data_IF_565016960928
#
_entry.id   IF_565016960928
#
_cell.length_a   1.000
_cell.length_b   1.000
_cell.length_c   1.000
_cell.angle_alpha   90.00
_cell.angle_beta   90.00
_cell.angle_gamma   90.00
#
_symmetry.space_group_name_H-M   'P 1'
#
loop_
_entity.id
_entity.type
_entity.pdbx_description
1 polymer ?
#
# COMPACT_ATOMS: atom_id res chain seq x y z
N UNK A 1 -9.36 7.44 11.84
CA UNK A 1 -9.01 6.55 11.18
C UNK A 1 -9.09 5.49 11.92
N UNK A 2 -9.80 4.09 10.87
CA UNK A 2 -10.31 2.64 11.66
C UNK A 2 -8.22 2.11 11.75
N UNK A 3 -8.34 1.16 12.76
CA UNK A 3 -7.01 0.64 12.94
C UNK A 3 -7.52 -0.91 12.61
N UNK A 4 -6.66 -1.44 11.90
CA UNK A 4 -6.73 -2.85 11.45
C UNK A 4 -5.56 -3.81 11.93
N UNK A 5 -5.90 -4.68 12.77
CA UNK A 5 -5.00 -6.04 12.85
C UNK A 5 -4.34 -6.63 11.27
N UNK A 6 -2.95 -6.89 11.57
CA UNK A 6 -2.51 -7.67 10.15
C UNK A 6 -3.08 -9.22 10.04
N UNK A 7 -3.78 -9.66 10.78
CA UNK A 7 -4.77 -11.03 11.10
C UNK A 7 -5.56 -10.40 10.47
N UNK A 8 -6.66 -9.37 10.49
CA UNK A 8 -7.62 -8.93 10.44
C UNK A 8 -7.63 -8.31 8.56
N UNK A 9 -6.53 -7.88 8.26
CA UNK A 9 -6.57 -7.83 6.66
C UNK A 9 -5.91 -8.89 6.07
N UNK A 10 -5.53 -9.87 6.58
CA UNK A 10 -5.10 -11.32 5.83
C UNK A 10 -6.55 -12.23 5.71
N UNK A 11 -7.49 -11.74 6.26
CA UNK A 11 -8.94 -12.30 5.84
C UNK A 11 -9.27 -11.97 4.43
N UNK A 12 -9.16 -10.61 4.37
CA UNK A 12 -9.15 -9.86 3.18
C UNK A 12 -8.69 -10.18 1.73
N UNK A 13 -8.01 -12.05 1.41
CA UNK A 13 -7.53 -12.15 0.67
C UNK A 13 -8.32 -12.84 -0.86
N UNK A 14 -9.58 -12.17 -1.24
CA UNK A 14 -10.39 -12.62 -1.96
C UNK A 14 -10.61 -12.05 -3.53
N UNK A 15 -11.34 -11.89 -4.19
CA UNK A 15 -11.61 -11.38 -5.35
C UNK A 15 -12.77 -10.50 -4.72
N UNK A 16 -13.76 -10.82 -3.96
CA UNK A 16 -14.71 -9.86 -3.37
C UNK A 16 -14.39 -9.43 -2.23
N UNK A 17 -13.10 -9.31 -1.74
CA UNK A 17 -12.82 -8.72 -0.17
C UNK A 17 -11.15 -8.80 -0.35
N UNK A 18 -10.90 -7.71 -1.46
CA UNK A 18 -9.36 -7.27 -1.25
C UNK A 18 -8.99 -6.09 -0.90
N UNK A 19 -8.42 -6.50 -0.22
CA UNK A 19 -7.48 -5.55 1.00
C UNK A 19 -5.88 -5.79 0.73
N UNK A 20 -5.16 -4.31 1.04
CA UNK A 20 -3.87 -4.56 0.15
C UNK A 20 -3.39 -3.48 1.68
N UNK A 21 -1.94 -3.69 1.98
CA UNK A 21 -1.03 -2.68 2.90
C UNK A 21 -0.03 -2.33 2.02
N UNK A 22 -0.27 -0.69 2.06
CA UNK A 22 0.78 -0.19 1.87
C UNK A 22 1.63 1.23 2.29
N UNK A 23 2.63 1.12 3.19
CA UNK A 23 3.38 2.05 3.83
C UNK A 23 2.25 2.11 5.64
N UNK A 24 2.01 0.90 6.02
CA UNK A 24 1.07 0.84 7.18
C UNK A 24 -0.52 1.51 7.04
N UNK A 25 -0.87 1.98 5.72
CA UNK A 25 -2.21 2.25 5.10
C UNK A 25 -2.81 0.86 4.96
N UNK A 26 -4.12 0.90 5.04
CA UNK A 26 -5.11 -0.42 4.53
C UNK A 26 -5.76 0.81 3.77
N UNK A 27 -5.98 -0.58 2.33
CA UNK A 27 -6.31 0.48 1.03
C UNK A 27 -8.19 -0.99 0.55
N UNK A 28 -8.58 -0.61 0.26
CA UNK A 28 -9.78 -1.55 -0.15
C UNK A 28 -9.97 -1.04 -1.66
N UNK A 29 -9.03 -2.15 -2.34
CA UNK A 29 -9.66 -2.04 -4.18
C UNK A 29 -10.15 -3.36 -4.10
N UNK A 30 -11.07 -3.86 -3.73
CA UNK A 30 -12.22 -4.75 -4.07
C UNK A 30 -13.07 -4.50 -5.20
N UNK A 31 -13.29 -3.08 -5.48
CA UNK A 31 -13.75 -2.74 -6.72
C UNK A 31 -13.00 -2.14 -8.16
N UNK A 32 -11.54 -1.84 -7.59
CA UNK A 32 -10.61 -1.71 -9.04
C UNK A 32 -9.66 -2.58 -8.87
N UNK A 33 -9.98 -3.98 -8.57
CA UNK A 33 -8.40 -4.99 -9.02
C UNK A 33 -8.76 -5.60 -9.97
N UNK A 34 -10.06 -5.21 -10.55
CA UNK A 34 -10.09 -5.92 -12.28
C UNK A 34 -9.76 -4.23 -13.15
N UNK A 35 -9.58 -3.33 -12.83
CA UNK A 35 -9.46 -2.20 -13.69
C UNK A 35 -8.20 -2.09 -13.37
N UNK A 36 -7.40 -2.53 -12.74
CA UNK A 36 -5.94 -2.37 -12.63
C UNK A 36 -4.92 -3.08 -13.81
N UNK A 37 -4.49 -2.19 -14.82
CA UNK A 37 -3.52 -2.15 -15.86
C UNK A 37 -2.40 -3.24 -15.94
N UNK A 38 -1.70 -3.18 -14.73
CA UNK A 38 -1.27 -4.95 -13.97
C UNK A 38 -1.28 -5.98 -13.81
N UNK A 39 -2.49 -6.39 -13.91
CA UNK A 39 -3.26 -7.30 -14.31
C UNK A 39 -3.89 -7.45 -12.44
N UNK A 40 -5.29 -8.55 -12.59
CA UNK A 40 -5.59 -8.92 -11.30
C UNK A 40 -5.03 -10.40 -10.49
N UNK A 41 -4.26 -10.66 -10.95
CA UNK A 41 -3.42 -11.90 -10.51
C UNK A 41 -2.10 -11.39 -9.54
N UNK A 42 -1.54 -10.43 -9.18
CA UNK A 42 -0.89 -9.80 -8.88
C UNK A 42 -1.49 -9.03 -7.53
N UNK A 43 -2.58 -8.64 -7.97
CA UNK A 43 -2.99 -8.35 -6.99
C UNK A 43 -3.94 -8.88 -5.56
N UNK A 44 -4.24 -9.96 -6.55
CA UNK A 44 -4.87 -11.34 -5.80
C UNK A 44 -3.77 -12.17 -5.06
N UNK A 45 -2.52 -12.37 -5.55
CA UNK A 45 -1.33 -12.94 -4.72
C UNK A 45 -0.65 -11.52 -3.43
N UNK A 46 -1.16 -10.51 -3.57
CA UNK A 46 -0.87 -9.38 -2.46
C UNK A 46 -1.86 -9.78 -1.42
N UNK A 47 -3.09 -9.86 -2.29
CA UNK A 47 -4.04 -9.79 -0.96
C UNK A 47 -3.99 -10.43 0.43
N UNK A 48 -4.57 -9.42 1.44
CA UNK A 48 -3.91 -9.74 2.80
C UNK A 48 -2.75 -9.34 2.79
N UNK A 49 -1.76 -8.50 2.41
CA UNK A 49 -0.26 -8.44 2.67
C UNK A 49 0.38 -7.54 2.58
N UNK A 50 1.59 -7.23 3.10
CA UNK A 50 1.87 -6.15 2.71
C UNK A 50 2.32 -5.67 1.13
N UNK A 51 2.32 -4.51 -0.12
CA UNK A 51 2.72 -4.72 -1.30
C UNK A 51 3.19 -3.43 -1.31
N UNK A 52 3.65 -2.91 -0.23
CA UNK A 52 4.70 -1.91 -0.70
C UNK A 52 5.82 -1.82 -1.44
N UNK A 53 6.75 -2.53 -0.85
CA UNK A 53 7.69 -2.84 -2.05
C UNK A 53 7.48 -3.03 -3.81
N UNK A 54 6.32 -4.07 -4.11
CA UNK A 54 6.09 -4.87 -5.35
C UNK A 54 5.48 -2.82 -6.19
N UNK A 55 4.59 -1.94 -5.23
CA UNK A 55 4.41 -1.02 -5.80
C UNK A 55 5.08 -0.11 -6.36
N UNK A 56 6.07 0.26 -5.15
CA UNK A 56 7.37 1.00 -5.16
C UNK A 56 8.55 0.56 -6.43
N UNK A 57 8.81 -0.75 -6.65
CA UNK A 57 9.77 -1.88 -7.63
C UNK A 57 8.74 -1.37 -9.20
N UNK A 58 7.66 -1.39 -9.08
CA UNK A 58 6.85 -1.38 -10.35
C UNK A 58 7.55 0.36 -11.24
N UNK A 59 7.01 1.63 -10.01
CA UNK A 59 7.04 2.75 -10.24
C UNK A 59 6.30 3.50 -10.73
N UNK A 60 5.08 3.19 -10.14
CA UNK A 60 3.43 3.70 -10.71
C UNK A 60 3.51 5.12 -10.79
N UNK A 61 2.80 5.55 -11.83
CA UNK A 61 2.45 7.15 -11.93
C UNK A 61 1.82 7.99 -10.69
N UNK A 62 2.06 9.50 -10.71
CA UNK A 62 1.24 9.93 -9.40
C UNK A 62 0.37 10.17 -9.35
N UNK A 63 -1.21 9.70 -10.29
CA UNK A 63 -2.04 9.34 -10.79
C UNK A 63 -2.50 8.10 -10.15
N UNK A 64 -1.56 7.08 -10.00
CA UNK A 64 -2.17 6.12 -9.34
C UNK A 64 -1.47 6.14 -8.17
N UNK A 65 -1.04 6.88 -7.32
CA UNK A 65 -0.46 7.19 -6.08
C UNK A 65 -1.48 7.86 -5.48
N UNK A 66 -2.29 9.14 -5.97
CA UNK A 66 -3.28 9.16 -5.79
C UNK A 66 -4.50 8.87 -5.90
N UNK A 67 -4.75 7.78 -6.43
CA UNK A 67 -6.01 7.30 -6.36
C UNK A 67 -5.77 6.41 -5.74
N UNK A 68 -4.55 5.70 -5.47
CA UNK A 68 -4.74 4.43 -4.38
C UNK A 68 -4.87 5.32 -2.84
N UNK A 69 -4.79 6.53 -2.80
CA UNK A 69 -5.43 7.14 -1.49
C UNK A 69 -6.99 7.30 -1.22
N UNK A 70 -7.27 7.42 -2.38
CA UNK A 70 -8.83 7.54 -2.48
C UNK A 70 -9.35 6.16 -1.75
N UNK A 71 -8.75 5.10 -2.04
CA UNK A 71 -9.01 3.40 -1.46
C UNK A 71 -8.45 3.54 0.21
N UNK A 72 -8.37 4.38 0.48
CA UNK A 72 -7.93 4.44 1.86
C UNK A 72 -8.86 4.31 2.97
N UNK A 73 -8.75 3.12 3.63
CA UNK A 73 -10.26 2.51 4.76
C UNK A 73 -9.38 2.89 6.14
N UNK A 74 -8.00 2.88 6.45
CA UNK A 74 -7.90 2.91 7.78
C UNK A 74 -5.71 2.79 7.89
N UNK A 75 -5.64 1.96 8.49
CA UNK A 75 -3.67 1.81 8.99
C UNK A 75 -4.17 0.50 9.32
N UNK A 76 -3.37 -0.25 9.31
CA UNK A 76 -2.59 -0.86 10.30
C UNK A 76 -1.54 -0.55 11.22
N UNK A 77 -2.08 -1.47 12.25
CA UNK A 77 -0.98 -0.70 13.64
C UNK A 77 -1.71 -1.58 15.15
N UNK A 78 -0.05 -2.47 15.45
CA UNK A 78 -0.28 -2.65 16.82
C UNK A 78 -0.59 -1.54 18.01
N UNK A 79 -1.60 -1.83 18.55
CA UNK A 79 -2.39 -0.04 19.24
C UNK A 79 -1.23 0.43 19.98
N UNK A 80 -1.20 1.86 19.91
CA UNK A 80 -0.55 3.04 20.46
C UNK A 80 1.18 3.14 19.79
N UNK A 81 1.22 4.00 18.85
CA UNK A 81 1.74 5.67 18.97
C UNK A 81 2.79 6.09 17.81
N UNK A 82 2.54 7.78 17.95
CA UNK A 82 3.23 8.57 16.89
C UNK A 82 3.68 8.53 16.68
N UNK A 83 4.37 8.67 15.59
CA UNK A 83 6.38 9.02 14.88
C UNK A 83 6.75 7.96 14.59
N UNK A 84 6.95 7.81 12.83
CA UNK A 84 7.89 9.25 12.59
C UNK A 84 8.07 9.45 11.46
N UNK A 85 7.73 10.19 10.80
CA UNK A 85 8.25 10.50 8.93
C UNK A 85 9.68 10.56 9.36
N UNK A 86 10.00 9.52 8.25
CA UNK A 86 11.37 10.31 7.58
C UNK A 86 11.44 8.81 5.78
N UNK A 87 11.16 9.56 4.84
CA UNK A 87 11.77 9.50 3.97
C UNK A 87 12.38 10.66 2.85
N UNK A 88 12.90 11.71 3.93
CA UNK A 88 14.00 12.59 3.16
C UNK A 88 14.72 11.57 2.24
N UNK A 89 14.88 11.50 1.68
CA UNK A 89 15.94 11.65 0.72
C UNK A 89 17.01 12.24 0.26
N UNK A 90 18.23 12.02 1.48
CA UNK A 90 19.26 12.88 1.65
C UNK A 90 20.13 12.97 -0.29
N UNK A 91 20.05 14.34 -0.68
CA UNK A 91 20.31 14.44 -1.74
C UNK A 91 21.89 14.34 -1.68
N UNK A 92 22.39 13.07 -2.18
CA UNK A 92 23.89 13.28 -1.72
C UNK A 92 24.76 13.80 -3.16
N UNK A 93 24.89 15.13 -3.39
CA UNK A 93 25.94 15.63 -4.05
C UNK A 93 27.52 15.71 -3.24
N UNK A 94 28.57 15.82 -4.09
CA UNK A 94 29.85 15.35 -3.55
C UNK A 94 30.59 13.88 -4.55
N UNK A 95 31.83 13.95 -5.23
CA UNK A 95 32.98 15.20 -5.28
C UNK A 95 33.50 15.14 -6.45
N UNK A 96 34.13 16.00 -6.74
CA UNK A 96 35.13 16.09 -7.97
C UNK A 96 36.43 15.07 -7.97
N UNK A 97 36.79 14.97 -8.93
CA UNK A 97 38.19 15.28 -9.26
C UNK A 97 38.47 15.24 -10.83
#
# INVERSE_FOLDING_TARGET
MTTFSLEEVAKHNTENDLWIIYNDGVYDITKFYTEHPGGEEILLNLAGKDSTQCFDDIGHSEEAIILRETFKIGTVGAGTAAGETVSSSPSSGGTSQ
#
